data_IF_542722478040
#
_entry.id   IF_542722478040
#
_cell.length_a   1.000
_cell.length_b   1.000
_cell.length_c   1.000
_cell.angle_alpha   90.00
_cell.angle_beta   90.00
_cell.angle_gamma   90.00
#
_symmetry.space_group_name_H-M   'P 1'
#
loop_
_entity.id
_entity.type
_entity.pdbx_description
1 polymer ?
#
# COMPACT_ATOMS: atom_id res chain seq x y z
N UNK A 1 19.28 -10.49 2.11
CA UNK A 1 17.74 -10.47 1.70
C UNK A 1 16.88 -8.84 1.69
N UNK A 2 17.25 -7.81 2.93
CA UNK A 2 16.49 -6.80 2.25
C UNK A 2 17.43 -6.28 0.65
N UNK A 3 18.26 -6.24 0.68
CA UNK A 3 18.89 -5.64 -0.62
C UNK A 3 18.04 -6.23 -1.91
N UNK A 4 17.91 -7.62 -1.90
CA UNK A 4 17.60 -8.21 -2.92
C UNK A 4 16.25 -8.17 -3.09
N UNK A 5 15.20 -8.05 -2.14
CA UNK A 5 14.05 -7.46 -2.30
C UNK A 5 13.65 -6.03 -2.65
N UNK A 6 14.43 -5.10 -2.25
CA UNK A 6 14.87 -3.81 -2.25
C UNK A 6 15.34 -3.61 -4.05
N UNK A 7 15.81 -4.69 -4.78
CA UNK A 7 16.30 -4.79 -6.11
C UNK A 7 15.16 -5.19 -6.67
N UNK A 8 14.73 -6.62 -6.24
CA UNK A 8 13.37 -6.84 -7.08
C UNK A 8 12.44 -5.71 -7.08
N UNK A 9 12.05 -5.05 -6.14
CA UNK A 9 10.73 -3.91 -6.06
C UNK A 9 11.00 -2.70 -7.23
N UNK A 10 12.63 -2.27 -7.10
CA UNK A 10 13.03 -1.55 -7.83
C UNK A 10 12.32 -2.00 -9.26
N UNK A 11 13.15 -3.40 -9.82
CA UNK A 11 12.65 -4.09 -11.40
C UNK A 11 11.32 -3.95 -11.76
N UNK A 12 10.44 -4.44 -10.57
CA UNK A 12 8.72 -4.00 -10.87
C UNK A 12 8.30 -2.97 -10.90
N UNK A 13 8.84 -1.74 -10.29
CA UNK A 13 7.89 -0.02 -10.58
C UNK A 13 8.68 0.28 -11.53
N UNK A 14 10.17 -0.26 -11.93
CA UNK A 14 10.39 0.74 -13.08
C UNK A 14 10.13 -0.12 -14.61
N UNK A 15 9.41 -0.85 -14.84
CA UNK A 15 9.09 -1.56 -15.79
C UNK A 15 7.55 -0.72 -16.49
N UNK A 16 7.94 -0.91 -17.38
CA UNK A 16 6.74 -0.10 -18.59
C UNK A 16 5.84 -1.10 -19.02
N UNK A 17 5.85 -2.33 -18.81
CA UNK A 17 4.50 -3.50 -17.95
C UNK A 17 3.65 -2.83 -17.00
N UNK A 18 4.45 -2.73 -15.97
CA UNK A 18 4.11 -2.45 -14.78
C UNK A 18 3.00 -1.27 -14.76
N UNK A 19 3.54 -0.08 -15.30
CA UNK A 19 2.95 1.54 -15.32
C UNK A 19 1.65 1.69 -16.33
N UNK A 20 1.95 0.27 -17.48
CA UNK A 20 1.11 0.35 -18.55
C UNK A 20 -0.64 -0.12 -18.07
N UNK A 21 -0.08 -1.06 -17.32
CA UNK A 21 -1.27 -1.66 -16.25
C UNK A 21 -1.92 -1.44 -15.02
N UNK A 22 -0.94 -0.33 -14.99
CA UNK A 22 -1.31 0.53 -12.92
C UNK A 22 -1.56 1.96 -13.58
N UNK A 23 -1.34 2.38 -14.85
CA UNK A 23 -1.67 4.10 -14.89
C UNK A 23 -3.38 3.83 -15.16
N UNK A 24 -3.83 4.84 -15.11
CA UNK A 24 -5.72 5.24 -15.57
C UNK A 24 -5.92 5.08 -16.53
N UNK A 25 -4.92 6.06 -17.51
CA UNK A 25 -5.10 6.02 -18.88
C UNK A 25 -3.88 6.11 -19.53
N UNK A 26 -3.54 6.09 -20.92
CA UNK A 26 -2.57 6.23 -21.48
C UNK A 26 -1.80 7.46 -21.85
N UNK A 27 -2.38 8.43 -21.03
CA UNK A 27 -2.20 9.65 -21.06
C UNK A 27 -1.24 10.17 -20.09
N UNK A 28 -1.25 8.64 -18.71
CA UNK A 28 -1.10 9.26 -17.46
C UNK A 28 0.51 8.80 -17.70
N UNK A 29 1.52 9.74 -16.84
CA UNK A 29 2.82 9.39 -16.55
C UNK A 29 3.57 9.37 -17.86
N UNK A 30 3.62 9.95 -19.12
CA UNK A 30 4.51 9.96 -19.89
C UNK A 30 5.32 10.54 -19.98
N UNK A 31 4.99 11.83 -19.46
CA UNK A 31 6.28 13.10 -19.38
C UNK A 31 6.94 12.85 -18.23
N UNK A 32 8.06 12.43 -18.07
CA UNK A 32 9.22 12.97 -17.48
C UNK A 32 9.18 14.34 -16.86
N UNK A 33 8.26 14.18 -15.56
CA UNK A 33 8.07 15.38 -14.73
C UNK A 33 8.61 15.39 -12.96
N UNK A 34 8.52 15.84 -12.28
CA UNK A 34 8.76 15.79 -10.44
C UNK A 34 7.81 14.78 -10.06
N UNK A 35 6.88 14.01 -10.54
CA UNK A 35 5.94 13.26 -10.10
C UNK A 35 5.97 12.16 -11.03
N UNK A 36 7.16 11.36 -11.57
CA UNK A 36 6.45 10.22 -12.38
C UNK A 36 6.26 9.22 -11.65
N UNK A 37 5.80 8.16 -12.23
CA UNK A 37 5.18 7.13 -11.54
C UNK A 37 5.96 6.02 -10.86
N UNK A 38 7.24 6.03 -10.99
CA UNK A 38 7.69 5.53 -9.58
C UNK A 38 7.89 5.82 -8.34
N UNK A 39 8.14 7.41 -8.44
CA UNK A 39 8.49 8.55 -7.18
C UNK A 39 6.80 8.42 -6.76
N UNK A 40 5.52 8.07 -7.41
CA UNK A 40 4.53 8.52 -6.97
C UNK A 40 4.13 6.91 -5.77
N UNK A 41 4.77 5.65 -6.20
CA UNK A 41 4.46 4.35 -5.80
C UNK A 41 5.64 4.65 -4.07
N UNK A 42 6.62 4.84 -4.51
CA UNK A 42 8.01 5.51 -3.49
C UNK A 42 7.24 6.05 -2.50
N UNK A 43 7.38 7.33 -2.87
CA UNK A 43 6.19 8.29 -2.09
C UNK A 43 5.44 7.50 -1.15
N UNK A 44 4.11 7.06 -1.78
CA UNK A 44 2.50 6.47 -1.01
C UNK A 44 3.62 5.19 0.19
N UNK A 45 4.47 4.23 -0.52
CA UNK A 45 4.99 3.32 -0.17
C UNK A 45 5.60 3.76 1.42
N UNK A 46 6.04 5.07 1.77
CA UNK A 46 6.92 5.56 2.75
C UNK A 46 6.28 6.15 3.86
N UNK A 47 5.20 5.76 4.00
CA UNK A 47 4.02 5.62 5.28
C UNK A 47 4.15 7.20 6.04
N UNK A 48 3.38 8.13 5.31
CA UNK A 48 3.26 9.29 5.48
C UNK A 48 3.29 9.63 7.38
N UNK A 49 3.67 10.22 7.80
CA UNK A 49 3.78 10.83 9.60
C UNK A 49 2.99 11.94 9.75
N UNK A 50 3.63 12.57 8.93
CA UNK A 50 3.58 14.47 9.38
C UNK A 50 2.21 15.11 8.32
N UNK A 51 2.71 16.07 7.76
CA UNK A 51 1.94 17.12 7.42
C UNK A 51 2.01 16.31 5.52
N UNK A 52 1.22 16.15 4.73
CA UNK A 52 1.51 15.91 3.36
C UNK A 52 2.83 16.38 2.52
N UNK A 53 2.70 18.37 3.02
CA UNK A 53 3.35 18.80 2.35
C UNK A 53 5.05 18.58 2.92
N UNK A 54 5.37 18.68 4.22
CA UNK A 54 6.38 18.36 4.58
C UNK A 54 7.12 16.66 4.30
N UNK A 55 6.18 15.94 4.58
CA UNK A 55 6.60 14.52 4.08
C UNK A 55 7.10 14.60 2.06
N UNK A 56 6.68 15.49 1.68
CA UNK A 56 6.68 15.87 0.43
C UNK A 56 8.16 16.17 -0.15
N UNK A 57 8.38 17.32 0.79
CA UNK A 57 9.38 18.50 0.44
C UNK A 57 10.78 17.31 1.15
N UNK A 58 10.67 16.73 2.62
CA UNK A 58 11.57 15.71 2.69
C UNK A 58 11.63 14.63 2.01
N UNK A 59 10.91 13.83 1.21
CA UNK A 59 11.00 13.29 0.06
C UNK A 59 11.57 13.56 -1.20
N UNK A 60 11.37 15.14 -1.58
CA UNK A 60 12.26 15.02 -2.89
C UNK A 60 13.52 15.50 -2.45
N UNK A 61 13.55 16.03 -0.97
CA UNK A 61 15.18 16.44 -0.67
C UNK A 61 15.93 15.44 -0.58
N UNK A 62 15.40 14.09 -0.34
CA UNK A 62 16.26 12.69 -0.19
C UNK A 62 16.59 12.47 -1.53
N UNK A 63 15.43 12.56 -2.38
CA UNK A 63 15.88 11.93 -3.78
C UNK A 63 16.98 12.70 -4.26
N UNK A 64 16.56 14.06 -4.26
CA UNK A 64 17.70 14.85 -5.00
C UNK A 64 18.99 15.45 -4.24
N UNK A 65 19.10 14.46 -3.19
CA UNK A 65 20.59 14.69 -2.61
C UNK A 65 21.09 16.22 -1.94
N UNK A 66 19.64 16.89 -1.55
CA UNK A 66 19.95 18.63 -1.74
C UNK A 66 20.19 18.53 0.04
N UNK A 67 20.91 19.33 0.53
CA UNK A 67 21.18 19.89 1.63
C UNK A 67 19.68 20.51 2.31
N UNK A 68 19.08 21.23 2.02
CA UNK A 68 18.21 22.19 2.21
C UNK A 68 16.30 21.89 1.78
N UNK A 69 15.59 21.72 2.25
CA UNK A 69 14.27 21.20 1.83
C UNK A 69 13.94 22.79 1.18
N UNK A 70 13.56 22.08 -0.38
CA UNK A 70 12.98 23.02 -0.99
C UNK A 70 11.78 22.43 -1.72
N UNK A 71 10.42 23.10 -1.78
CA UNK A 71 9.30 22.62 -2.47
C UNK A 71 9.09 22.35 -3.88
N UNK A 72 9.40 21.29 -4.12
CA UNK A 72 9.83 20.88 -5.38
C UNK A 72 8.30 20.63 -6.07
N UNK A 73 7.18 19.63 -5.30
CA UNK A 73 5.70 19.70 -5.18
C UNK A 73 5.05 19.95 -4.20
N UNK A 74 3.93 20.77 -4.59
CA UNK A 74 2.76 20.89 -3.83
C UNK A 74 1.81 19.40 -3.35
N UNK A 75 0.99 19.83 -2.22
CA UNK A 75 0.31 18.86 -1.78
C UNK A 75 -1.13 18.72 -2.71
N UNK A 76 -1.18 19.51 -3.52
CA UNK A 76 -2.29 19.96 -4.55
C UNK A 76 -1.98 18.95 -5.67
N UNK A 77 -0.39 19.40 -6.32
CA UNK A 77 -0.27 18.69 -7.56
C UNK A 77 0.00 16.95 -7.43
N UNK A 78 0.65 16.69 -6.19
CA UNK A 78 0.70 15.22 -5.77
C UNK A 78 -1.20 14.25 -5.62
N UNK A 79 -1.76 15.49 -5.20
CA UNK A 79 -3.25 14.49 -5.21
C UNK A 79 -4.14 14.52 -6.17
N UNK A 80 -3.60 15.42 -7.30
CA UNK A 80 -4.13 15.14 -8.92
C UNK A 80 -3.52 14.00 -9.40
N UNK A 81 -2.16 13.90 -9.13
CA UNK A 81 -1.23 13.23 -9.68
C UNK A 81 -1.58 11.34 -9.19
N UNK A 82 -1.91 11.59 -7.92
CA UNK A 82 -2.60 10.06 -7.35
C UNK A 82 -3.51 9.86 -7.46
N UNK A 83 -4.37 10.62 -7.98
CA UNK A 83 -5.78 10.08 -9.09
C UNK A 83 -5.63 9.10 -10.36
N UNK A 84 -4.30 9.16 -11.04
CA UNK A 84 -3.97 8.96 -12.25
C UNK A 84 -3.37 7.48 -11.77
N UNK A 85 -3.15 6.86 -10.82
CA UNK A 85 -2.65 5.25 -10.10
C UNK A 85 -3.32 4.65 -9.95
N UNK A 86 -3.54 3.03 -10.34
CA UNK A 86 -4.65 2.35 -9.41
C UNK A 86 -4.07 1.95 -8.53
N UNK A 87 -4.90 1.64 -7.30
CA UNK A 87 -4.65 0.73 -6.18
C UNK A 87 -3.73 -0.25 -6.50
N UNK A 88 -4.63 -0.99 -7.34
CA UNK A 88 -4.01 -2.52 -8.07
C UNK A 88 -2.21 -2.76 -7.77
N UNK A 89 -1.90 -1.66 -7.89
CA UNK A 89 -0.61 -1.26 -8.03
C UNK A 89 0.45 -2.14 -6.74
N UNK A 90 -0.06 -1.32 -5.63
CA UNK A 90 0.02 -2.10 -4.54
C UNK A 90 0.06 -3.58 -4.00
N UNK A 91 -1.16 -3.60 -4.82
CA UNK A 91 -1.57 -5.42 -4.05
C UNK A 91 -0.60 -6.25 -5.43
N UNK A 92 -0.10 -6.12 -6.40
CA UNK A 92 0.34 -6.34 -7.12
C UNK A 92 1.94 -6.62 -6.94
N UNK A 93 2.33 -5.47 -6.01
CA UNK A 93 3.70 -5.61 -5.12
C UNK A 93 3.76 -6.62 -4.39
N UNK A 94 2.55 -5.89 -3.51
CA UNK A 94 2.84 -7.15 -2.12
C UNK A 94 2.80 -8.82 -2.75
N UNK A 95 1.65 -9.06 -3.42
CA UNK A 95 1.96 -10.40 -3.98
C UNK A 95 3.31 -10.98 -4.63
N UNK A 96 3.96 -10.29 -5.03
CA UNK A 96 5.20 -10.33 -6.48
C UNK A 96 6.49 -10.29 -5.06
N UNK A 97 6.21 -9.12 -4.07
CA UNK A 97 7.72 -9.44 -3.10
C UNK A 97 7.71 -10.54 -2.23
N UNK A 98 5.95 -11.17 -2.06
CA UNK A 98 5.68 -12.67 -0.95
C UNK A 98 6.24 -13.47 -1.64
N UNK A 99 5.59 -13.59 -2.86
CA UNK A 99 6.49 -15.39 -3.79
C UNK A 99 7.56 -15.03 -4.08
N UNK A 100 8.21 -13.96 -4.62
CA UNK A 100 9.22 -13.55 -4.52
C UNK A 100 10.59 -14.07 -2.90
N UNK A 101 9.80 -13.91 -2.14
CA UNK A 101 10.64 -14.15 -0.90
C UNK A 101 10.21 -15.44 -0.45
N UNK A 102 9.31 -16.49 -0.60
CA UNK A 102 9.61 -17.51 -0.65
C UNK A 102 10.17 -18.61 -1.61
N UNK A 103 9.72 -17.68 -2.58
CA UNK A 103 10.86 -18.63 -3.65
C UNK A 103 12.41 -18.91 -3.83
N UNK A 104 13.09 -17.60 -3.08
CA UNK A 104 14.55 -17.71 -3.08
C UNK A 104 15.27 -17.36 -2.02
N UNK A 105 13.78 -17.47 -0.59
CA UNK A 105 14.97 -17.00 0.50
C UNK A 105 14.38 -18.53 1.70
N UNK A 106 15.95 -19.11 1.99
CA UNK A 106 14.99 -20.29 3.46
C UNK A 106 14.07 -19.53 4.16
N UNK A 107 12.54 -20.57 3.94
CA UNK A 107 11.95 -20.15 5.34
C UNK A 107 11.87 -21.00 6.67
N UNK A 108 11.40 -20.19 7.58
CA UNK A 108 10.98 -21.16 8.89
C UNK A 108 10.02 -21.72 8.78
N UNK A 109 9.95 -23.02 8.98
CA UNK A 109 8.56 -23.99 9.59
C UNK A 109 8.96 -24.32 10.69
N UNK A 110 7.45 -24.44 11.22
CA UNK A 110 6.97 -25.56 12.11
C UNK A 110 7.11 -26.79 12.24
N UNK A 111 7.68 -27.93 12.67
CA UNK A 111 7.17 -29.34 12.26
C UNK A 111 7.11 -29.39 10.63
N UNK A 112 8.09 -28.64 9.84
CA UNK A 112 7.52 -28.72 8.96
C UNK A 112 6.63 -28.09 7.80
N UNK A 113 5.70 -27.27 8.37
CA UNK A 113 4.51 -26.46 8.21
C UNK A 113 4.37 -25.11 8.24
N UNK A 114 4.28 -24.74 7.44
CA UNK A 114 4.03 -22.92 7.35
C UNK A 114 2.83 -22.69 8.57
N UNK A 115 3.42 -21.76 9.17
CA UNK A 115 2.49 -20.86 10.24
C UNK A 115 1.51 -20.11 9.98
N UNK A 116 0.33 -19.41 9.70
CA UNK A 116 0.13 -18.17 9.33
C UNK A 116 -0.90 -18.08 10.49
N UNK A 117 -0.82 -16.56 10.98
CA UNK A 117 -1.78 -15.62 11.92
C UNK A 117 -3.00 -15.08 11.20
N UNK A 118 -3.83 -14.85 11.42
CA UNK A 118 -4.95 -13.50 10.99
C UNK A 118 -4.94 -12.96 12.06
N UNK A 119 -5.17 -11.65 11.78
CA UNK A 119 -5.38 -10.41 12.78
C UNK A 119 -6.22 -9.71 12.09
N UNK A 120 -7.41 -8.62 12.63
CA UNK A 120 -8.17 -7.83 12.24
C UNK A 120 -8.00 -6.55 13.44
N UNK A 121 -8.16 -5.42 12.49
CA UNK A 121 -8.13 -4.08 13.33
C UNK A 121 -8.74 -3.41 12.14
N UNK A 122 -9.04 -1.92 12.74
CA UNK A 122 -10.03 -1.01 12.08
C UNK A 122 -9.36 0.44 12.27
N UNK A 123 -9.43 0.94 10.84
CA UNK A 123 -8.93 2.38 10.54
C UNK A 123 -9.88 3.36 10.19
N UNK A 124 -9.99 4.45 11.03
CA UNK A 124 -10.63 6.05 10.24
C UNK A 124 -9.96 5.79 9.28
N UNK A 125 -11.38 6.22 8.41
CA UNK A 125 -10.44 6.23 6.77
C UNK A 125 -11.69 8.08 6.63
N UNK A 126 -10.98 8.50 5.62
CA UNK A 126 -11.74 9.92 5.08
C UNK A 126 -13.40 10.55 5.37
N UNK A 127 -13.78 11.33 5.52
CA UNK A 127 -14.53 11.73 5.71
C UNK A 127 -15.38 12.46 4.25
N UNK A 128 -15.41 11.46 3.27
CA UNK A 128 -15.83 11.88 2.20
C UNK A 128 -17.50 11.04 1.91
N UNK A 129 -18.51 11.39 1.17
CA UNK A 129 -19.63 10.87 0.98
C UNK A 129 -19.34 9.35 0.62
N UNK A 130 -18.56 9.59 -0.76
CA UNK A 130 -18.09 8.20 -1.24
C UNK A 130 -17.67 6.81 -0.59
N UNK A 131 -16.50 7.43 0.44
CA UNK A 131 -15.87 6.70 1.12
C UNK A 131 -16.80 6.15 2.62
N UNK A 132 -17.44 7.21 2.93
CA UNK A 132 -19.17 6.54 4.14
C UNK A 132 -19.99 5.44 3.67
N UNK A 133 -20.27 5.91 2.53
CA UNK A 133 -21.00 4.93 1.47
C UNK A 133 -20.24 3.87 0.87
N UNK A 134 -19.19 3.48 0.88
CA UNK A 134 -18.63 2.26 0.88
C UNK A 134 -18.32 1.80 2.09
N UNK A 135 -17.63 2.03 3.26
CA UNK A 135 -17.26 1.67 4.30
C UNK A 135 -17.91 1.34 5.67
N UNK A 136 -18.98 2.51 5.22
CA UNK A 136 -20.34 2.50 6.70
C UNK A 136 -19.88 3.44 7.30
N UNK A 137 -20.78 4.07 8.32
CA UNK A 137 -20.76 5.26 9.45
C UNK A 137 -20.47 4.25 10.52
N UNK A 138 -19.48 5.00 11.78
CA UNK A 138 -19.32 4.45 12.71
C UNK A 138 -20.08 5.42 13.86
N UNK A 139 -20.63 5.17 14.67
CA UNK A 139 -21.50 5.95 15.45
C UNK A 139 -20.74 5.57 17.15
N UNK A 140 -19.83 6.38 17.43
CA UNK A 140 -19.15 6.32 18.56
C UNK A 140 -20.16 6.84 19.95
N UNK A 141 -20.44 6.43 20.98
CA UNK A 141 -21.03 6.76 22.04
C UNK A 141 -20.75 8.44 22.37
N UNK A 142 -19.90 8.86 22.09
CA UNK A 142 -19.69 10.58 22.14
C UNK A 142 -18.77 10.36 20.72
N UNK A 143 -19.05 12.11 19.92
CA UNK A 143 -18.31 12.02 19.40
C UNK A 143 -19.19 12.09 17.56
N UNK A 144 -18.37 12.63 16.41
CA UNK A 144 -19.46 12.63 15.68
C UNK A 144 -19.04 11.31 14.75
N UNK A 145 -20.07 10.78 14.14
CA UNK A 145 -19.90 9.76 13.00
C UNK A 145 -18.87 9.56 12.10
N UNK A 146 -17.95 8.87 12.26
CA UNK A 146 -16.71 8.41 11.14
C UNK A 146 -16.78 7.17 10.18
N UNK A 147 -16.26 7.29 8.63
CA UNK A 147 -16.56 5.76 8.64
C UNK A 147 -14.55 5.38 8.98
N UNK A 148 -15.44 3.91 9.10
CA UNK A 148 -14.21 2.78 9.41
C UNK A 148 -14.72 2.00 8.50
N UNK A 149 -12.80 1.37 8.26
CA UNK A 149 -12.47 0.96 7.62
C UNK A 149 -12.01 -0.72 8.51
N UNK A 150 -12.59 -2.08 7.97
CA UNK A 150 -11.78 -3.10 8.77
C UNK A 150 -10.67 -3.57 8.08
N UNK A 151 -9.63 -3.57 8.50
CA UNK A 151 -8.16 -4.71 8.06
C UNK A 151 -8.32 -5.63 8.53
N UNK A 152 -7.91 -6.45 7.67
CA UNK A 152 -7.42 -7.63 8.13
C UNK A 152 -5.91 -8.35 7.55
N UNK A 153 -5.43 -8.50 7.99
CA UNK A 153 -3.75 -9.40 7.78
C UNK A 153 -3.52 -10.62 8.24
N UNK A 154 -2.94 -11.59 6.91
CA UNK A 154 -1.88 -12.54 6.83
C UNK A 154 -1.10 -12.28 7.43
N UNK A 155 -0.70 -12.97 8.30
CA UNK A 155 0.96 -12.78 9.01
C UNK A 155 1.54 -14.24 8.86
N UNK A 156 2.83 -14.33 8.68
CA UNK A 156 3.51 -15.60 8.87
C UNK A 156 4.34 -15.04 10.08
N UNK A 157 4.34 -15.35 11.68
CA UNK A 157 5.05 -14.94 12.64
C UNK A 157 6.11 -15.72 12.64
N UNK A 158 6.41 -16.55 12.23
CA UNK A 158 8.06 -17.46 11.49
C UNK A 158 8.78 -16.62 11.11
N UNK A 159 8.36 -15.83 9.85
CA UNK A 159 9.56 -15.33 8.79
C UNK A 159 8.81 -13.72 9.01
N UNK A 160 8.09 -13.01 9.83
CA UNK A 160 7.99 -11.57 10.23
C UNK A 160 7.29 -10.89 8.92
N UNK A 161 6.49 -11.82 8.03
CA UNK A 161 5.96 -10.81 6.98
C UNK A 161 4.46 -11.17 6.98
N UNK A 162 3.79 -10.00 6.47
CA UNK A 162 2.77 -10.09 5.62
C UNK A 162 2.38 -10.67 4.86
N UNK A 163 1.81 -11.66 4.77
CA UNK A 163 1.36 -12.39 3.43
C UNK A 163 0.25 -11.85 2.31
N UNK A 164 -0.58 -11.61 2.87
CA UNK A 164 -1.57 -10.87 2.42
C UNK A 164 -2.17 -9.78 3.14
N UNK A 165 -3.16 -8.76 2.85
CA UNK A 165 -3.92 -7.46 3.47
C UNK A 165 -5.43 -7.57 2.84
N UNK A 166 -6.23 -7.69 3.60
CA UNK A 166 -7.45 -6.66 3.06
C UNK A 166 -8.04 -5.90 3.83
N UNK A 167 -9.00 -4.86 2.84
CA UNK A 167 -9.20 -4.01 3.70
C UNK A 167 -11.15 -3.90 2.52
N UNK A 168 -11.92 -3.77 4.04
CA UNK A 168 -13.53 -4.23 3.40
C UNK A 168 -14.21 -3.04 4.38
N UNK A 169 -15.17 -2.90 4.18
CA UNK A 169 -16.39 -2.10 5.05
C UNK A 169 -16.48 -2.84 6.46
N UNK A 170 -17.14 -2.36 7.58
CA UNK A 170 -16.28 -2.76 9.14
C UNK A 170 -17.93 -3.72 8.81
N UNK A 171 -18.96 -3.79 8.24
CA UNK A 171 -19.57 -5.12 8.44
C UNK A 171 -19.36 -5.84 7.92
N UNK A 172 -18.05 -6.60 7.76
CA UNK A 172 -17.97 -8.01 6.65
C UNK A 172 -16.98 -8.74 7.75
N UNK A 173 -17.72 -9.76 8.40
CA UNK A 173 -17.04 -10.65 9.59
C UNK A 173 -15.35 -10.83 9.42
N UNK A 174 -15.06 -11.42 10.30
CA UNK A 174 -13.14 -11.62 10.34
C UNK A 174 -13.49 -13.25 9.76
N UNK A 175 -14.56 -13.81 9.88
CA UNK A 175 -14.43 -15.53 9.10
C UNK A 175 -14.58 -15.08 7.76
N UNK A 176 -15.35 -14.12 7.38
CA UNK A 176 -15.13 -14.16 5.78
C UNK A 176 -13.86 -13.49 5.07
N UNK A 177 -13.41 -12.75 5.76
CA UNK A 177 -12.04 -12.14 5.64
C UNK A 177 -10.69 -13.51 5.75
N UNK A 178 -10.90 -14.41 7.10
CA UNK A 178 -10.55 -15.47 6.88
C UNK A 178 -10.08 -16.43 6.02
N UNK A 179 -11.49 -16.49 5.07
CA UNK A 179 -12.12 -17.41 3.94
C UNK A 179 -10.99 -17.01 2.75
N UNK A 180 -11.70 -15.35 2.38
CA UNK A 180 -10.97 -14.68 1.83
C UNK A 180 -9.17 -14.57 1.55
N UNK A 181 -8.55 -14.26 2.68
CA UNK A 181 -7.51 -15.01 2.71
C UNK A 181 -6.79 -16.34 1.94
N UNK A 182 -7.80 -17.15 2.86
CA UNK A 182 -7.59 -18.73 2.08
C UNK A 182 -7.92 -18.78 0.78
N UNK A 183 -8.09 -17.98 0.31
CA UNK A 183 -8.50 -18.12 -1.60
C UNK A 183 -7.69 -17.67 -2.22
N UNK A 184 -7.04 -16.69 -1.50
CA UNK A 184 -5.82 -15.92 -2.00
C UNK A 184 -4.68 -16.31 -2.00
N UNK A 185 -4.32 -17.54 -1.18
CA UNK A 185 -3.05 -18.52 -1.12
C UNK A 185 -3.39 -19.86 -2.00
N UNK A 186 -4.32 -19.87 -2.76
CA UNK A 186 -4.37 -21.16 -3.63
C UNK A 186 -3.55 -20.43 -5.13
#
# INVERSE_FOLDING_TARGET
ICANLIYYLKKIIFSEDFLSRHRRSEKDFIRDRLLPFHNMIFFLMNLVKGSLQDELDYFFKAIHAEEISIRTVTKSAFSKARKKLHHQAFIEIGRNLVAFFYDHFPCRKWKGFRILAIDGSTAKVPRTKDVADHFGAWNPAKGEACPIARISNLFDPLNGIVVDAVISPKVRGERALAAEHADHLK
#
